data_IF_310080968145
#
_entry.id   IF_310080968145
#
_cell.length_a   1.000
_cell.length_b   1.000
_cell.length_c   1.000
_cell.angle_alpha   90.00
_cell.angle_beta   90.00
_cell.angle_gamma   90.00
#
_symmetry.space_group_name_H-M   'P 1'
#
loop_
_entity.id
_entity.type
_entity.pdbx_description
1 polymer ?
#
# COMPACT_ATOMS: atom_id res chain seq x y z
N UNK A 1 4.87 16.66 -14.69
CA UNK A 1 3.63 15.97 -15.54
C UNK A 1 4.53 15.81 -17.22
N UNK A 2 5.91 15.36 -16.66
CA UNK A 2 6.40 15.59 -18.23
C UNK A 2 5.96 13.87 -18.70
N UNK A 3 5.85 12.85 -17.78
CA UNK A 3 5.15 11.77 -18.30
C UNK A 3 3.66 11.60 -18.48
N UNK A 4 2.86 12.63 -18.88
CA UNK A 4 1.71 13.02 -18.61
C UNK A 4 0.69 12.05 -17.15
N UNK A 5 1.72 11.81 -16.35
CA UNK A 5 1.60 11.83 -14.63
C UNK A 5 0.94 13.10 -14.06
N UNK A 6 -0.40 13.08 -13.18
CA UNK A 6 -0.70 14.14 -11.94
C UNK A 6 -0.34 13.53 -10.64
N UNK A 7 0.73 14.05 -10.27
CA UNK A 7 1.33 13.91 -9.09
C UNK A 7 0.00 14.20 -7.78
N UNK A 8 -0.50 13.46 -6.95
CA UNK A 8 -1.55 14.07 -5.73
C UNK A 8 -0.81 14.29 -4.87
N UNK A 9 -0.44 14.59 -3.95
CA UNK A 9 0.23 15.29 -2.51
C UNK A 9 -1.45 14.58 -2.10
N UNK A 10 -0.89 13.68 -0.83
CA UNK A 10 -2.02 13.12 0.13
C UNK A 10 -1.05 13.62 2.05
N UNK A 11 -2.15 14.72 2.58
CA UNK A 11 -1.43 15.16 4.35
C UNK A 11 -2.92 13.91 4.51
N UNK A 12 -2.69 13.18 5.63
CA UNK A 12 -3.67 12.00 5.76
C UNK A 12 -3.73 12.91 7.38
N UNK A 13 -5.00 13.20 7.34
CA UNK A 13 -6.00 13.94 8.72
C UNK A 13 -7.15 13.61 8.74
N UNK A 14 -7.73 13.54 9.87
CA UNK A 14 -7.11 13.58 11.20
C UNK A 14 -6.79 12.36 11.75
N UNK A 15 -6.91 11.30 11.60
CA UNK A 15 -6.35 9.79 11.90
C UNK A 15 -5.22 9.98 11.15
N UNK A 16 -4.20 8.57 11.43
CA UNK A 16 -3.27 8.24 10.60
C UNK A 16 -2.26 9.25 10.95
N UNK A 17 -2.41 10.26 11.44
CA UNK A 17 -1.38 11.11 12.24
C UNK A 17 -0.06 11.17 13.07
N UNK A 18 0.18 9.48 13.21
CA UNK A 18 1.32 9.50 14.26
C UNK A 18 2.59 10.61 13.75
N UNK A 19 2.70 10.30 12.57
CA UNK A 19 4.29 11.46 12.02
C UNK A 19 3.78 12.80 12.95
N UNK A 20 2.84 13.57 12.81
CA UNK A 20 2.87 15.02 13.41
C UNK A 20 2.78 14.92 14.66
N UNK A 21 1.68 13.93 15.60
CA UNK A 21 1.81 13.99 17.01
C UNK A 21 2.96 13.87 17.64
N UNK A 22 3.97 12.67 16.69
CA UNK A 22 5.58 12.81 17.26
C UNK A 22 6.25 13.71 16.90
N UNK A 23 6.09 14.73 15.70
CA UNK A 23 6.52 15.87 16.05
C UNK A 23 5.73 17.26 16.97
N UNK A 24 4.81 16.82 17.01
CA UNK A 24 4.09 18.24 18.44
C UNK A 24 3.12 17.22 19.04
N UNK A 25 3.74 16.94 20.10
CA UNK A 25 2.36 15.52 20.52
C UNK A 25 1.29 16.35 21.33
N UNK A 26 1.39 17.46 21.12
CA UNK A 26 0.45 18.25 22.16
C UNK A 26 -1.35 18.32 21.30
N UNK A 27 -1.37 18.08 20.00
CA UNK A 27 -2.19 17.84 19.09
C UNK A 27 -2.62 16.47 18.83
N UNK A 28 -2.28 15.84 19.34
CA UNK A 28 -2.32 14.27 19.49
C UNK A 28 -3.97 14.29 20.52
N UNK A 29 -4.48 12.98 20.23
CA UNK A 29 -5.40 12.47 20.69
C UNK A 29 -5.23 11.70 22.19
N UNK A 30 -5.15 12.36 23.65
CA UNK A 30 -5.37 11.40 24.38
C UNK A 30 -6.23 10.21 25.27
N UNK A 31 -7.29 10.96 24.00
CA UNK A 31 -8.61 9.48 24.70
C UNK A 31 -8.42 8.63 23.33
N UNK A 32 -7.94 8.58 21.96
CA UNK A 32 -8.10 7.95 20.76
C UNK A 32 -6.92 7.64 20.36
N UNK A 33 -5.69 7.84 20.56
CA UNK A 33 -3.95 7.54 20.73
C UNK A 33 -3.63 8.80 19.90
N UNK A 34 -2.21 8.72 19.78
CA UNK A 34 -1.35 9.61 19.36
C UNK A 34 -1.56 9.45 17.65
N UNK A 35 -2.10 8.42 17.32
CA UNK A 35 -2.58 8.20 16.02
C UNK A 35 -3.18 9.41 15.17
N UNK A 36 -4.08 9.86 16.07
CA UNK A 36 -5.26 10.59 16.33
C UNK A 36 -5.50 12.16 16.39
N UNK A 37 -5.37 12.88 15.82
CA UNK A 37 -5.05 14.42 16.11
C UNK A 37 -6.48 14.72 16.90
N UNK A 38 -6.50 15.56 18.42
CA UNK A 38 -7.62 15.90 19.06
C UNK A 38 -8.23 17.07 18.32
N UNK A 39 -9.52 16.74 17.76
CA UNK A 39 -10.44 17.84 17.52
C UNK A 39 -10.89 19.09 17.95
N UNK A 40 -10.78 18.79 19.33
CA UNK A 40 -11.18 20.03 20.16
C UNK A 40 -10.08 20.81 20.42
N UNK A 41 -8.61 20.70 20.33
CA UNK A 41 -7.89 21.51 20.44
C UNK A 41 -7.56 22.54 19.84
N UNK A 42 -7.51 23.87 19.80
CA UNK A 42 -7.29 25.12 18.95
C UNK A 42 -5.87 24.66 18.59
N UNK A 43 -4.53 24.30 19.04
CA UNK A 43 -3.66 24.01 18.35
C UNK A 43 -3.43 23.19 17.18
N UNK A 44 -4.68 22.41 17.21
CA UNK A 44 -4.57 21.31 15.94
C UNK A 44 -4.76 22.23 14.90
N UNK A 45 -5.80 23.02 14.95
CA UNK A 45 -6.13 23.73 13.62
C UNK A 45 -4.74 24.68 13.29
N UNK A 46 -4.53 25.36 14.43
CA UNK A 46 -3.11 26.03 14.03
C UNK A 46 -2.30 25.17 13.34
N UNK A 47 -2.37 24.30 13.70
CA UNK A 47 -1.07 23.12 12.93
C UNK A 47 -1.44 22.84 11.77
N UNK A 48 -2.45 22.54 11.45
CA UNK A 48 -3.19 22.12 10.17
C UNK A 48 -2.96 23.05 9.21
N UNK A 49 -3.65 24.06 9.88
CA UNK A 49 -3.49 25.57 8.59
C UNK A 49 -2.30 25.91 8.32
N UNK A 50 -1.46 26.47 9.37
CA UNK A 50 0.30 26.46 9.04
C UNK A 50 0.96 25.25 8.08
N UNK A 51 0.86 23.97 8.20
CA UNK A 51 1.02 22.85 7.37
C UNK A 51 0.77 23.07 6.07
N UNK A 52 -0.66 23.54 5.68
CA UNK A 52 -1.07 23.39 4.28
C UNK A 52 -0.76 24.82 3.92
N UNK A 53 -0.84 26.20 4.53
CA UNK A 53 -0.19 26.91 4.31
C UNK A 53 1.34 27.14 3.71
N UNK A 54 2.46 26.23 4.36
CA UNK A 54 3.64 26.15 3.40
C UNK A 54 3.21 25.15 2.65
N UNK A 55 2.59 24.56 1.84
CA UNK A 55 2.69 23.72 1.18
C UNK A 55 2.01 24.10 -0.30
N UNK A 56 1.11 24.73 -0.02
CA UNK A 56 -0.10 25.56 -0.90
C UNK A 56 -0.03 26.62 -1.58
N UNK A 57 0.64 27.61 -0.18
CA UNK A 57 1.25 29.18 -0.33
C UNK A 57 2.02 29.71 -1.60
N UNK A 58 1.97 30.83 -1.49
CA UNK A 58 3.26 31.69 -2.70
C UNK A 58 3.56 31.63 -4.29
N UNK A 59 3.82 32.16 -5.04
CA UNK A 59 4.05 32.05 -6.23
C UNK A 59 4.62 30.50 -6.79
N UNK A 60 5.04 30.00 -6.10
CA UNK A 60 5.56 28.63 -6.43
C UNK A 60 5.21 27.55 -5.38
N UNK A 61 4.21 27.32 -5.05
CA UNK A 61 3.78 26.02 -4.27
C UNK A 61 4.20 25.01 -4.30
N UNK A 62 4.57 24.27 -3.12
CA UNK A 62 4.93 22.72 -3.58
C UNK A 62 4.33 21.94 -4.16
N UNK A 63 3.02 21.98 -3.50
CA UNK A 63 1.83 21.44 -4.11
C UNK A 63 1.31 21.99 -5.56
N UNK A 64 2.66 21.75 -6.50
CA UNK A 64 1.89 22.33 -7.98
C UNK A 64 0.41 21.78 -8.68
N UNK A 65 0.31 20.75 -8.63
CA UNK A 65 -0.84 19.96 -9.49
C UNK A 65 -2.30 20.56 -8.78
N UNK A 66 -3.09 20.39 -9.57
CA UNK A 66 -4.66 20.86 -9.44
C UNK A 66 -5.32 20.12 -8.11
N UNK A 67 -5.31 19.21 -7.78
CA UNK A 67 -5.66 17.91 -6.89
C UNK A 67 -4.99 18.01 -5.61
N UNK A 68 -5.55 18.19 -4.60
CA UNK A 68 -4.84 17.61 -3.00
C UNK A 68 -6.14 16.25 -2.57
N UNK A 69 -5.00 15.16 -1.62
CA UNK A 69 -5.90 14.35 -0.82
C UNK A 69 -5.39 15.15 0.48
N UNK A 70 -6.73 14.67 1.78
CA UNK A 70 -6.80 15.29 2.80
C UNK A 70 -6.91 13.09 4.10
N UNK A 71 -6.72 12.89 3.11
CA UNK A 71 -7.11 11.34 3.98
C UNK A 71 -8.34 11.65 4.19
N UNK A 72 -8.62 11.59 5.56
CA UNK A 72 -10.10 11.44 6.38
C UNK A 72 -10.84 10.22 6.24
N UNK A 73 -10.01 9.64 6.89
CA UNK A 73 -10.48 8.05 7.04
C UNK A 73 -10.38 7.69 8.53
N UNK A 74 -10.88 6.57 9.10
CA UNK A 74 -10.63 6.15 10.21
C UNK A 74 -11.03 6.49 11.80
N UNK A 75 -11.67 7.93 11.51
CA UNK A 75 -12.00 8.58 12.41
C UNK A 75 -12.52 7.87 13.82
N UNK A 76 -12.83 8.06 14.77
CA UNK A 76 -13.61 7.19 16.06
C UNK A 76 -15.10 8.28 15.88
N UNK A 77 -16.59 7.35 15.67
CA UNK A 77 -17.21 7.26 15.32
C UNK A 77 -18.31 8.30 16.51
N UNK A 78 -17.55 8.53 17.59
CA UNK A 78 -18.68 9.08 18.67
C UNK A 78 -17.86 10.52 18.50
N UNK A 79 -17.38 10.88 17.20
CA UNK A 79 -16.93 12.68 17.34
C UNK A 79 -17.13 12.45 16.44
N UNK A 80 -18.37 12.09 15.19
CA UNK A 80 -18.37 12.03 14.05
C UNK A 80 -19.13 13.65 13.93
N UNK A 81 -19.97 14.87 14.66
CA UNK A 81 -19.91 15.66 14.37
C UNK A 81 -18.66 17.01 14.39
N UNK A 82 -17.79 16.85 14.91
CA UNK A 82 -16.51 17.66 15.25
C UNK A 82 -15.50 16.69 13.98
N UNK A 83 -15.59 15.64 13.56
CA UNK A 83 -14.67 15.34 12.72
C UNK A 83 -15.54 15.65 11.09
N UNK A 84 -16.72 16.11 10.79
CA UNK A 84 -17.73 16.26 9.93
C UNK A 84 -17.19 17.95 9.91
N UNK A 85 -17.14 18.62 11.22
CA UNK A 85 -16.50 19.81 11.31
C UNK A 85 -15.36 20.07 10.65
N UNK A 86 -14.26 19.23 11.06
CA UNK A 86 -13.04 19.66 10.71
C UNK A 86 -12.96 19.14 9.50
N UNK A 87 -13.50 17.76 8.93
CA UNK A 87 -13.74 17.55 7.00
C UNK A 87 -14.24 19.13 6.63
N UNK A 88 -15.36 19.42 6.59
CA UNK A 88 -15.89 20.78 5.90
C UNK A 88 -15.04 21.60 5.62
N UNK A 89 -14.56 21.70 7.22
CA UNK A 89 -13.28 23.08 7.19
C UNK A 89 -12.59 23.11 6.15
N UNK A 90 -11.67 21.70 5.89
CA UNK A 90 -10.40 21.65 5.14
C UNK A 90 -10.78 21.37 4.13
N UNK A 91 -11.42 21.20 3.29
CA UNK A 91 -12.09 20.88 2.09
C UNK A 91 -12.44 22.08 1.51
N UNK A 92 -12.97 23.10 2.01
CA UNK A 92 -13.69 24.55 1.70
C UNK A 92 -11.74 25.44 1.82
N UNK A 93 -10.92 25.02 2.88
CA UNK A 93 -9.69 25.48 3.17
C UNK A 93 -9.15 25.35 2.15
N UNK A 94 -8.54 24.35 1.46
CA UNK A 94 -7.59 23.81 0.09
C UNK A 94 -8.20 24.75 -1.08
N UNK A 95 -9.62 24.65 -1.16
CA UNK A 95 -10.74 25.56 -2.04
C UNK A 95 -9.77 26.73 -2.61
N UNK A 96 -9.35 27.38 -1.50
CA UNK A 96 -9.04 29.03 -1.55
C UNK A 96 -8.01 28.89 -2.35
N UNK A 97 -6.93 27.96 -2.33
CA UNK A 97 -5.84 27.72 -3.01
C UNK A 97 -6.20 27.56 -4.32
N UNK A 98 -7.47 27.58 -4.28
CA UNK A 98 -7.88 27.27 -6.32
C UNK A 98 -7.34 25.33 -6.70
N UNK A 99 -7.15 24.49 -5.44
CA UNK A 99 -7.35 22.95 -5.64
C UNK A 99 -8.62 22.29 -5.80
N UNK A 100 -8.92 21.08 -6.05
CA UNK A 100 -10.01 20.34 -5.93
C UNK A 100 -9.36 19.48 -4.93
N UNK A 101 -10.18 19.18 -3.97
CA UNK A 101 -9.88 18.30 -3.28
C UNK A 101 -10.11 16.80 -2.88
N UNK A 102 -9.42 16.14 -2.47
CA UNK A 102 -9.98 14.36 -2.70
C UNK A 102 -9.76 14.08 -1.21
N UNK A 103 -10.29 12.78 -0.71
CA UNK A 103 -10.91 12.20 0.42
C UNK A 103 -11.00 10.97 0.21
N UNK A 104 -10.73 10.16 1.50
CA UNK A 104 -11.16 8.71 1.86
C UNK A 104 -12.27 9.21 2.20
N UNK A 105 -13.29 8.24 1.89
CA UNK A 105 -14.45 7.69 2.27
C UNK A 105 -14.98 7.28 3.63
N UNK A 106 -15.56 8.43 4.66
CA UNK A 106 -15.99 8.00 5.99
C UNK A 106 -17.30 8.60 6.35
N UNK A 107 -18.13 8.83 5.76
CA UNK A 107 -18.99 9.56 5.74
C UNK A 107 -20.45 8.96 6.31
N UNK A 108 -20.31 7.60 5.59
CA UNK A 108 -21.43 6.35 6.06
C UNK A 108 -21.10 6.05 7.62
N UNK A 109 -19.60 5.83 7.92
CA UNK A 109 -19.52 5.58 9.66
C UNK A 109 -19.59 6.80 10.50
N UNK A 110 -19.23 7.97 9.85
CA UNK A 110 -19.56 8.95 10.66
C UNK A 110 -20.61 9.94 10.27
N UNK A 111 -21.89 9.14 10.76
CA UNK A 111 -22.83 9.60 11.15
C UNK A 111 -22.98 11.18 11.37
N UNK A 112 -23.77 12.30 10.84
CA UNK A 112 -23.68 13.12 11.61
C UNK A 112 -24.82 14.32 11.18
N UNK A 113 -24.89 15.24 11.60
CA UNK A 113 -25.97 16.16 11.04
C UNK A 113 -25.07 17.55 10.41
N UNK A 114 -23.97 17.87 11.19
CA UNK A 114 -22.58 18.89 10.11
C UNK A 114 -22.69 18.73 8.72
N UNK A 115 -23.53 20.05 7.93
CA UNK A 115 -22.86 19.36 6.42
C UNK A 115 -21.25 19.62 6.42
N UNK A 116 -21.00 18.44 4.96
CA UNK A 116 -19.46 18.42 4.80
C UNK A 116 -19.97 18.75 3.27
N UNK A 117 -18.78 19.60 2.33
CA UNK A 117 -18.74 20.29 0.99
C UNK A 117 -19.04 19.01 0.25
N UNK A 118 -19.79 18.99 -0.63
CA UNK A 118 -19.17 18.13 -1.51
C UNK A 118 -19.22 18.62 -3.13
N UNK A 119 -19.69 19.46 -3.24
CA UNK A 119 -19.02 20.43 -5.06
C UNK A 119 -17.29 20.43 -5.11
N UNK A 120 -16.90 19.58 -6.20
CA UNK A 120 -15.94 19.66 -6.34
C UNK A 120 -14.57 18.72 -5.46
N UNK A 121 -15.70 17.79 -4.52
CA UNK A 121 -15.09 17.13 -3.86
C UNK A 121 -14.98 15.18 -4.56
N UNK A 122 -13.46 14.69 -4.45
CA UNK A 122 -13.24 13.24 -5.27
C UNK A 122 -13.22 12.55 -3.70
N UNK A 123 -13.96 11.30 -4.07
CA UNK A 123 -14.05 10.36 -2.68
C UNK A 123 -13.78 9.30 -3.36
N UNK A 124 -12.27 8.44 -2.88
CA UNK A 124 -11.74 7.75 -2.66
C UNK A 124 -13.12 5.94 -1.91
N UNK A 125 -14.19 5.45 -3.02
CA UNK A 125 -14.77 4.58 -2.13
C UNK A 125 -13.96 3.61 -1.86
N UNK A 126 -13.50 3.18 -0.73
CA UNK A 126 -12.17 2.21 -0.21
C UNK A 126 -13.13 0.87 0.31
N UNK A 127 -13.98 0.90 1.24
CA UNK A 127 -14.42 0.29 2.30
C UNK A 127 -16.36 0.44 2.25
N UNK A 128 -16.74 -0.88 2.05
CA UNK A 128 -18.13 -0.80 2.79
C UNK A 128 -18.85 0.47 3.26
N UNK A 129 -18.32 -0.44 4.36
CA UNK A 129 -18.58 0.01 5.66
C UNK A 129 -18.33 1.16 5.83
N UNK A 130 -17.45 2.27 5.53
CA UNK A 130 -17.20 3.93 5.51
C UNK A 130 -17.79 4.54 4.87
N UNK A 131 -18.11 3.80 3.39
CA UNK A 131 -18.72 5.16 2.21
C UNK A 131 -19.95 4.05 1.96
N UNK A 132 -20.95 5.09 1.00
CA UNK A 132 -21.99 4.48 0.56
C UNK A 132 -22.16 5.09 -0.91
N UNK A 133 -21.60 4.24 -1.70
CA UNK A 133 -21.48 5.10 -2.88
C UNK A 133 -22.58 5.89 -3.89
N UNK A 134 -23.57 5.50 -3.49
CA UNK A 134 -24.58 5.33 -3.91
C UNK A 134 -25.17 7.03 -3.83
N UNK A 135 -24.96 7.03 -2.22
CA UNK A 135 -25.61 8.07 -1.57
C UNK A 135 -24.42 9.03 -1.66
N UNK A 136 -23.50 8.91 -1.94
CA UNK A 136 -22.16 9.86 -2.13
C UNK A 136 -22.48 10.66 -3.54
N UNK A 137 -22.91 9.33 -4.48
CA UNK A 137 -22.52 10.55 -6.04
C UNK A 137 -24.49 11.11 -6.14
N UNK A 138 -25.05 10.76 -5.03
CA UNK A 138 -26.62 11.71 -4.67
C UNK A 138 -26.43 13.25 -4.25
N UNK A 139 -25.18 13.27 -3.23
CA UNK A 139 -24.90 14.46 -2.40
C UNK A 139 -24.18 15.02 -3.31
N UNK A 140 -23.58 14.53 -4.50
CA UNK A 140 -23.02 16.09 -5.32
C UNK A 140 -21.28 15.46 -5.73
N UNK A 141 -20.77 14.60 -4.81
CA UNK A 141 -19.63 13.68 -4.71
C UNK A 141 -18.53 12.84 -5.91
N UNK A 142 -17.95 12.94 -6.62
CA UNK A 142 -17.55 12.33 -7.06
C UNK A 142 -16.65 11.23 -6.98
N UNK A 143 -16.11 10.18 -7.66
CA UNK A 143 -16.06 8.50 -6.50
C UNK A 143 -14.88 8.45 -7.47
N UNK A 144 -13.63 7.58 -6.88
CA UNK A 144 -12.68 6.85 -7.46
C UNK A 144 -13.42 5.11 -6.76
N UNK A 145 -13.08 4.30 -7.22
CA UNK A 145 -13.43 3.23 -6.85
C UNK A 145 -11.99 2.61 -6.61
N UNK A 146 -11.68 2.61 -5.32
CA UNK A 146 -10.48 2.05 -4.39
C UNK A 146 -10.76 0.91 -3.76
N UNK A 147 -11.98 0.15 -3.83
CA UNK A 147 -12.64 -0.78 -2.69
C UNK A 147 -11.38 -2.06 -2.56
N UNK A 148 -10.99 -1.99 -0.70
CA UNK A 148 -10.14 -2.70 -0.28
C UNK A 148 -10.32 -4.24 -0.84
N UNK A 149 -11.31 -4.89 -0.76
CA UNK A 149 -11.64 -6.47 -0.98
C UNK A 149 -11.07 -6.59 -2.17
N UNK A 150 -10.50 -5.65 -3.18
CA UNK A 150 -9.92 -6.39 -4.36
C UNK A 150 -8.75 -5.39 -4.79
N UNK A 151 -8.71 -4.26 -4.07
CA UNK A 151 -7.84 -3.15 -4.92
C UNK A 151 -6.75 -2.88 -4.13
N UNK A 152 -6.64 -3.43 -2.56
CA UNK A 152 -5.64 -3.08 -1.42
C UNK A 152 -4.56 -4.03 -1.75
N UNK A 153 -3.39 -3.82 -1.55
CA UNK A 153 -1.92 -4.66 -1.37
C UNK A 153 -1.49 -4.12 -0.27
N UNK A 154 -1.62 -5.03 0.73
CA UNK A 154 -0.42 -4.70 1.92
C UNK A 154 0.34 -5.76 2.19
N UNK A 155 1.92 -5.68 2.09
CA UNK A 155 2.71 -6.61 1.74
C UNK A 155 3.01 -6.91 3.15
N UNK A 156 3.22 -8.50 3.35
CA UNK A 156 3.22 -9.26 5.12
C UNK A 156 2.29 -8.92 5.71
N UNK A 157 0.85 -8.50 5.39
CA UNK A 157 0.41 -8.01 6.62
C UNK A 157 -0.88 -9.07 6.90
N UNK A 158 -0.91 -10.09 6.06
CA UNK A 158 -1.75 -11.20 6.56
C UNK A 158 -3.50 -10.83 6.18
N UNK A 159 -4.04 -10.31 6.47
CA UNK A 159 -5.15 -9.35 6.63
C UNK A 159 -5.62 -8.50 5.32
N UNK A 160 -5.06 -8.52 4.34
CA UNK A 160 -5.11 -7.98 3.45
C UNK A 160 -4.42 -8.78 2.32
N UNK A 161 -4.30 -8.69 0.61
CA UNK A 161 -3.65 -9.32 -0.25
C UNK A 161 -2.06 -9.10 -0.41
N UNK A 162 -0.86 -9.66 -0.75
CA UNK A 162 0.47 -9.38 -0.67
C UNK A 162 0.27 -8.94 -2.58
N UNK A 163 -0.34 -9.59 -3.38
CA UNK A 163 -0.35 -9.06 -4.68
C UNK A 163 -1.72 -8.99 -5.00
N UNK A 164 -2.49 -8.23 -6.19
CA UNK A 164 -3.81 -8.65 -6.50
C UNK A 164 -3.74 -9.60 -7.36
N UNK A 165 -5.16 -10.29 -7.31
CA UNK A 165 -5.54 -11.40 -8.33
C UNK A 165 -6.09 -10.46 -9.84
N UNK A 166 -4.44 -10.34 -10.45
CA UNK A 166 -4.95 -9.61 -11.83
C UNK A 166 -5.85 -10.46 -12.46
N UNK A 167 -5.56 -11.88 -13.17
CA UNK A 167 -6.58 -12.67 -13.34
C UNK A 167 -8.20 -12.42 -13.07
N UNK A 168 -8.70 -12.22 -11.60
CA UNK A 168 -9.91 -11.66 -11.65
C UNK A 168 -10.17 -10.41 -11.76
N UNK A 169 -9.21 -9.73 -11.64
CA UNK A 169 -9.41 -8.58 -11.99
C UNK A 169 -10.01 -7.63 -13.79
N UNK A 170 -8.37 -8.76 -14.61
CA UNK A 170 -8.83 -9.08 -15.63
C UNK A 170 -10.14 -9.46 -16.24
N UNK A 171 -10.35 -10.12 -15.78
CA UNK A 171 -11.87 -11.38 -16.47
C UNK A 171 -12.76 -10.64 -15.57
N UNK A 172 -12.95 -10.48 -14.34
CA UNK A 172 -14.88 -10.13 -13.93
C UNK A 172 -14.50 -8.89 -13.18
N UNK A 173 -13.41 -7.81 -12.57
CA UNK A 173 -13.58 -6.74 -12.21
C UNK A 173 -14.00 -5.38 -13.23
N UNK A 174 -14.97 -4.56 -12.94
CA UNK A 174 -15.54 -3.15 -13.21
C UNK A 174 -15.04 -2.32 -12.56
N UNK A 175 -15.05 -0.94 -13.10
CA UNK A 175 -14.95 0.09 -12.72
C UNK A 175 -16.04 0.06 -11.53
N UNK A 176 -17.42 -0.23 -12.22
CA UNK A 176 -18.22 0.18 -11.35
C UNK A 176 -18.76 -0.62 -10.14
N UNK A 177 -17.83 -1.73 -10.22
CA UNK A 177 -17.85 -2.82 -9.00
C UNK A 177 -17.23 -2.04 -7.10
N UNK A 178 -17.77 -1.21 -6.84
CA UNK A 178 -17.68 -0.43 -5.62
C UNK A 178 -17.40 -1.41 -4.92
N UNK A 179 -17.99 -2.38 -4.57
CA UNK A 179 -17.46 -3.19 -3.32
C UNK A 179 -18.31 -4.40 -3.17
N UNK A 180 -18.53 -5.49 -2.54
CA UNK A 180 -18.50 -6.62 -3.11
C UNK A 180 -20.33 -7.27 -3.03
N UNK A 181 -21.16 -6.14 -2.64
CA UNK A 181 -22.51 -5.98 -2.77
C UNK A 181 -23.19 -5.19 -3.90
N UNK A 182 -22.31 -4.49 -4.05
CA UNK A 182 -23.09 -3.30 -4.95
C UNK A 182 -22.07 -3.05 -6.44
N UNK A 183 -22.40 -3.01 -7.44
CA UNK A 183 -21.98 -2.95 -8.60
C UNK A 183 -22.93 -1.48 -9.05
N UNK A 184 -22.17 0.25 -9.57
CA UNK A 184 -22.56 0.92 -10.35
C UNK A 184 -22.73 0.84 -11.68
N UNK A 185 -23.76 1.15 -12.92
CA UNK A 185 -23.68 0.98 -14.04
C UNK A 185 -22.48 1.29 -14.76
N UNK A 186 -22.09 1.02 -15.88
CA UNK A 186 -20.82 1.73 -16.63
C UNK A 186 -21.63 2.76 -16.99
N UNK A 187 -21.04 3.71 -17.26
CA UNK A 187 -21.08 5.11 -17.27
C UNK A 187 -21.61 5.75 -16.38
N UNK A 188 -21.72 5.27 -15.24
CA UNK A 188 -22.59 6.34 -14.01
C UNK A 188 -21.78 7.54 -14.09
N UNK A 189 -22.41 8.62 -13.86
CA UNK A 189 -21.95 10.34 -14.04
C UNK A 189 -21.33 10.06 -12.63
N UNK A 190 -20.28 11.06 -12.45
CA UNK A 190 -19.57 10.95 -10.90
C UNK A 190 -18.42 9.98 -11.10
N UNK A 191 -18.77 8.61 -11.32
CA UNK A 191 -17.55 7.67 -11.26
C UNK A 191 -16.76 7.77 -12.34
N UNK A 192 -15.51 7.95 -11.46
CA UNK A 192 -14.29 8.63 -12.50
C UNK A 192 -13.09 7.66 -13.06
N UNK A 193 -13.50 6.39 -12.30
CA UNK A 193 -12.32 5.12 -12.19
C UNK A 193 -12.00 4.53 -10.91
N UNK A 194 -10.79 3.97 -11.27
CA UNK A 194 -10.29 3.04 -10.32
C UNK A 194 -8.92 3.33 -9.79
N UNK A 195 -8.55 3.30 -8.79
CA UNK A 195 -7.12 3.32 -8.08
C UNK A 195 -7.07 1.91 -7.04
N UNK A 196 -5.76 1.08 -7.70
CA UNK A 196 -5.81 0.11 -6.30
C UNK A 196 -4.15 1.30 -5.36
N UNK A 197 -4.58 0.97 -4.23
CA UNK A 197 -3.43 0.88 -3.03
C UNK A 197 -2.46 0.17 -2.75
N UNK A 198 -0.93 0.25 -2.57
CA UNK A 198 -0.17 -0.02 -1.32
C UNK A 198 0.46 0.52 -0.56
N UNK A 199 -0.09 -0.21 0.73
CA UNK A 199 -0.14 0.17 1.48
C UNK A 199 0.94 -0.33 2.42
N UNK A 200 1.97 0.29 2.98
CA UNK A 200 3.32 -0.70 3.38
C UNK A 200 3.02 -0.27 5.45
N UNK A 201 2.01 -1.00 6.02
CA UNK A 201 1.68 -1.13 7.05
C UNK A 201 2.66 -1.36 7.90
N UNK A 202 3.74 -2.52 7.15
CA UNK A 202 5.04 -3.29 8.10
C UNK A 202 5.99 -3.03 7.61
N UNK A 203 6.13 -1.54 6.97
CA UNK A 203 7.47 -1.33 6.89
C UNK A 203 8.86 -1.61 7.53
N UNK A 204 9.90 -2.15 7.06
CA UNK A 204 10.85 -2.14 8.21
C UNK A 204 10.65 -4.22 8.35
N UNK A 205 9.78 -4.46 7.74
CA UNK A 205 10.08 -6.17 7.34
C UNK A 205 10.33 -6.59 6.29
N UNK A 206 11.09 -5.80 5.66
CA UNK A 206 12.20 -5.87 4.77
C UNK A 206 11.61 -6.03 3.25
N UNK A 207 10.57 -5.06 3.39
CA UNK A 207 9.88 -4.66 1.92
C UNK A 207 10.63 -3.32 1.15
N UNK A 208 11.54 -3.98 0.28
CA UNK A 208 12.19 -3.12 -0.45
C UNK A 208 11.65 -1.70 -1.31
N UNK A 209 11.92 -1.27 -1.62
CA UNK A 209 10.96 -0.32 -3.13
C UNK A 209 11.24 -1.02 -4.22
N UNK A 210 11.91 -2.00 -4.52
CA UNK A 210 11.82 -3.29 -5.67
C UNK A 210 10.53 -4.23 -5.30
N UNK A 211 10.42 -4.25 -3.86
CA UNK A 211 8.91 -5.05 -3.89
C UNK A 211 7.72 -4.63 -4.13
N UNK A 212 7.54 -3.27 -3.88
CA UNK A 212 6.82 -2.28 -4.06
C UNK A 212 6.57 -2.27 -5.76
N UNK A 213 7.22 -1.73 -6.16
CA UNK A 213 7.55 -1.87 -7.71
C UNK A 213 6.87 -3.32 -8.62
N UNK A 214 7.42 -4.81 -8.23
CA UNK A 214 6.71 -5.84 -8.75
C UNK A 214 5.53 -5.94 -8.28
N UNK A 215 5.08 -5.48 -7.08
CA UNK A 215 3.26 -5.66 -6.87
C UNK A 215 2.71 -4.55 -7.83
N UNK A 216 3.01 -3.55 -7.69
CA UNK A 216 2.73 -2.25 -8.14
C UNK A 216 2.68 -2.29 -10.01
N UNK A 217 3.38 -2.97 -10.60
CA UNK A 217 3.61 -2.73 -12.15
C UNK A 217 2.06 -4.02 -13.12
N UNK A 218 2.38 -5.28 -12.38
CA UNK A 218 1.25 -5.82 -12.40
C UNK A 218 -0.23 -5.35 -12.64
N UNK A 219 -0.56 -4.97 -11.01
CA UNK A 219 -1.75 -4.02 -11.01
C UNK A 219 -1.82 -3.05 -12.02
N UNK A 220 -1.24 -2.03 -11.76
CA UNK A 220 -1.52 -0.88 -12.56
C UNK A 220 -1.14 -1.46 -14.43
N UNK A 221 -0.85 -2.38 -14.76
CA UNK A 221 -0.97 -2.77 -16.48
C UNK A 221 -2.94 -3.31 -16.29
N UNK A 222 -3.30 -4.08 -15.21
CA UNK A 222 -4.29 -4.43 -15.23
C UNK A 222 -5.64 -3.63 -15.14
N UNK A 223 -5.25 -2.64 -14.02
CA UNK A 223 -6.21 -1.67 -13.80
C UNK A 223 -6.06 -0.39 -15.33
N UNK A 224 -5.18 -0.51 -15.51
CA UNK A 224 -4.87 0.62 -17.35
C UNK A 224 -6.19 0.21 -17.74
N UNK A 225 -5.86 -1.31 -18.26
CA UNK A 225 -6.25 -1.84 -19.68
C UNK A 225 -8.07 -2.04 -19.01
N UNK A 226 -8.45 -2.49 -18.34
CA UNK A 226 -9.88 -2.29 -17.40
C UNK A 226 -10.59 -0.99 -17.57
N UNK A 227 -9.75 0.18 -17.51
CA UNK A 227 -10.23 1.62 -17.23
C UNK A 227 -10.79 2.21 -18.34
N UNK A 228 -9.35 1.49 -19.51
CA UNK A 228 -9.47 1.72 -20.93
C UNK A 228 -10.24 1.46 -21.70
N UNK A 229 -10.77 0.08 -21.88
CA UNK A 229 -11.62 -0.72 -22.08
C UNK A 229 -13.07 -1.11 -21.65
N UNK A 230 -13.19 -1.26 -20.03
CA UNK A 230 -13.99 -1.37 -19.81
C UNK A 230 -14.46 -3.25 -19.94
N UNK A 231 -15.47 -3.48 -20.69
CA UNK A 231 -16.04 -4.71 -21.00
C UNK A 231 -15.15 -5.51 -21.67
N UNK A 232 -14.47 -4.94 -22.59
CA UNK A 232 -14.40 -5.10 -24.03
C UNK A 232 -12.60 -6.10 -24.23
N UNK A 233 -12.50 -7.02 -23.17
CA UNK A 233 -11.39 -7.67 -23.54
C UNK A 233 -11.24 -8.31 -25.19
N UNK A 234 -9.85 -7.69 -25.40
CA UNK A 234 -9.21 -8.21 -26.48
C UNK A 234 -8.77 -9.43 -27.25
N UNK A 235 -8.01 -9.73 -25.89
CA UNK A 235 -7.32 -11.14 -25.91
C UNK A 235 -7.74 -11.89 -24.80
N UNK A 236 -7.43 -13.14 -24.54
CA UNK A 236 -7.22 -13.71 -23.39
C UNK A 236 -6.41 -13.41 -22.02
N UNK A 237 -6.73 -13.48 -20.87
CA UNK A 237 -5.67 -13.44 -19.10
C UNK A 237 -4.18 -13.53 -19.88
N UNK A 238 -3.99 -14.68 -20.38
CA UNK A 238 -3.00 -15.54 -20.49
C UNK A 238 -2.15 -14.94 -21.79
N UNK A 239 -2.92 -14.40 -22.61
CA UNK A 239 -2.50 -13.51 -23.61
C UNK A 239 -1.86 -11.82 -23.51
N UNK A 240 -2.86 -11.76 -22.87
CA UNK A 240 -2.45 -10.24 -21.90
C UNK A 240 -0.99 -9.91 -20.89
N UNK A 241 -1.30 -11.29 -20.17
CA UNK A 241 -0.08 -11.12 -19.24
C UNK A 241 1.45 -11.60 -19.88
N UNK A 242 1.41 -12.30 -21.52
CA UNK A 242 2.31 -12.38 -22.14
C UNK A 242 3.07 -10.74 -22.81
N UNK A 243 1.69 -10.50 -23.26
CA UNK A 243 2.34 -9.25 -23.82
C UNK A 243 2.73 -8.26 -22.78
N UNK A 244 2.22 -7.99 -21.28
CA UNK A 244 2.70 -7.47 -20.06
C UNK A 244 4.32 -7.70 -19.64
N UNK A 245 4.38 -8.89 -19.90
CA UNK A 245 5.72 -9.53 -20.01
C UNK A 245 6.87 -9.25 -21.10
N UNK A 246 6.20 -9.00 -22.23
CA UNK A 246 6.73 -8.27 -23.23
C UNK A 246 7.43 -6.91 -23.37
N UNK A 247 6.66 -6.12 -22.24
CA UNK A 247 7.20 -4.52 -22.16
C UNK A 247 8.52 -4.25 -21.78
N UNK A 248 8.95 -3.35 -22.04
CA UNK A 248 10.16 -3.19 -21.57
C UNK A 248 10.02 -2.44 -20.04
N UNK A 249 10.46 -2.86 -19.14
CA UNK A 249 10.72 -2.39 -17.67
C UNK A 249 10.42 -0.64 -17.50
N UNK A 250 10.33 -0.20 -16.62
CA UNK A 250 10.19 1.46 -16.59
C UNK A 250 11.69 1.84 -15.82
N UNK A 251 11.91 3.28 -16.96
CA UNK A 251 13.13 3.50 -16.34
C UNK A 251 13.38 3.49 -14.36
N UNK A 252 14.82 3.66 -13.93
CA UNK A 252 14.83 3.62 -12.66
C UNK A 252 14.38 2.74 -12.03
N UNK A 253 14.15 1.34 -12.49
CA UNK A 253 13.62 0.13 -11.71
C UNK A 253 14.67 -0.72 -11.81
N UNK A 254 15.73 -1.31 -10.21
CA UNK A 254 17.15 -1.59 -10.26
C UNK A 254 16.76 -3.18 -10.75
N UNK A 255 17.49 -3.86 -11.77
CA UNK A 255 17.44 -4.74 -12.60
C UNK A 255 18.65 -5.58 -11.81
N UNK A 256 19.80 -5.11 -11.22
CA UNK A 256 20.33 -5.79 -10.14
C UNK A 256 19.99 -6.98 -9.81
N UNK A 257 20.52 -7.93 -9.78
CA UNK A 257 20.05 -9.67 -9.07
C UNK A 257 18.89 -9.99 -9.84
N UNK A 258 18.32 -9.45 -10.82
CA UNK A 258 17.90 -10.59 -11.46
C UNK A 258 17.73 -10.99 -12.88
N UNK A 259 19.35 -11.73 -12.52
CA UNK A 259 19.64 -12.84 -13.72
C UNK A 259 19.46 -14.12 -13.51
N UNK A 260 18.50 -14.48 -13.93
CA UNK A 260 17.44 -15.94 -14.12
C UNK A 260 18.54 -17.11 -14.31
N UNK A 261 18.79 -17.67 -13.79
CA UNK A 261 19.64 -19.28 -13.48
C UNK A 261 20.70 -18.99 -13.64
N UNK A 262 21.17 -18.07 -13.07
CA UNK A 262 22.60 -17.78 -12.77
C UNK A 262 23.12 -18.15 -11.61
N UNK A 263 24.22 -18.79 -10.99
CA UNK A 263 24.55 -18.88 -9.57
C UNK A 263 25.69 -17.59 -9.71
N UNK A 264 24.81 -16.88 -8.55
CA UNK A 264 25.83 -15.44 -8.35
C UNK A 264 27.21 -15.54 -7.33
N UNK A 265 27.19 -16.46 -6.26
CA UNK A 265 28.01 -17.04 -5.75
C UNK A 265 29.13 -17.69 -6.16
N UNK A 266 30.76 -17.09 -5.54
CA UNK A 266 31.78 -18.13 -5.86
C UNK A 266 32.21 -19.34 -5.41
N UNK A 267 31.69 -19.59 -4.02
CA UNK A 267 31.59 -21.11 -3.40
C UNK A 267 31.09 -21.92 -3.48
N UNK A 268 30.15 -22.11 -5.00
CA UNK A 268 29.09 -22.93 -5.39
C UNK A 268 30.38 -24.59 -4.97
N UNK A 269 29.56 -25.39 -4.60
CA UNK A 269 30.07 -26.86 -3.49
C UNK A 269 31.49 -26.75 -2.57
N UNK A 270 31.68 -25.40 -2.13
CA UNK A 270 33.05 -25.46 -1.12
C UNK A 270 31.91 -25.74 -0.02
N UNK A 271 33.08 -26.49 1.19
CA UNK A 271 32.37 -26.51 2.58
C UNK A 271 33.30 -25.08 3.12
N UNK A 272 32.12 -24.33 3.91
CA UNK A 272 33.05 -23.59 4.45
C UNK A 272 32.56 -23.18 5.91
N UNK A 273 33.54 -23.02 7.22
CA UNK A 273 33.16 -23.12 8.37
C UNK A 273 33.89 -21.89 9.05
N UNK A 274 32.06 -21.36 9.33
CA UNK A 274 31.70 -19.89 10.32
C UNK A 274 31.85 -19.77 11.13
N UNK A 275 32.52 -19.27 12.17
CA UNK A 275 32.72 -18.98 13.62
C UNK A 275 31.49 -18.28 14.67
N UNK A 276 30.80 -17.88 13.39
CA UNK A 276 29.38 -17.08 14.03
C UNK A 276 29.52 -15.71 13.89
N UNK A 277 30.53 -14.85 13.73
CA UNK A 277 31.19 -13.61 13.43
C UNK A 277 31.34 -13.30 11.83
N UNK A 278 31.90 -14.17 11.09
CA UNK A 278 32.09 -14.15 9.76
C UNK A 278 31.30 -14.23 8.76
N UNK A 279 31.43 -13.55 8.06
CA UNK A 279 30.07 -13.24 7.16
C UNK A 279 30.41 -13.72 5.12
N UNK A 280 30.06 -14.02 4.10
CA UNK A 280 30.05 -14.43 2.93
C UNK A 280 29.63 -13.35 2.51
N UNK A 281 30.21 -12.65 1.27
CA UNK A 281 29.89 -11.44 0.62
C UNK A 281 29.62 -12.02 -0.94
N UNK A 282 28.32 -12.13 -1.25
CA UNK A 282 27.69 -12.35 -3.07
C UNK A 282 28.77 -11.33 -3.92
N UNK A 283 28.91 -11.65 -5.09
CA UNK A 283 29.36 -10.55 -6.12
C UNK A 283 28.09 -9.81 -6.10
N UNK A 284 26.67 -9.66 -5.59
CA UNK A 284 26.09 -8.76 -6.44
C UNK A 284 25.68 -7.84 -5.25
N UNK A 285 25.26 -6.68 -5.87
CA UNK A 285 25.48 -4.97 -4.84
C UNK A 285 24.03 -5.47 -3.86
N UNK A 286 23.67 -6.10 -5.09
CA UNK A 286 21.85 -6.38 -4.09
C UNK A 286 21.02 -7.63 -4.91
N UNK A 287 19.66 -8.08 -4.40
CA UNK A 287 19.14 -9.04 -4.60
C UNK A 287 17.58 -8.55 -5.24
N UNK A 288 17.51 -8.69 -6.28
CA UNK A 288 16.35 -8.16 -6.80
C UNK A 288 15.15 -9.87 -6.85
N UNK A 289 13.69 -9.60 -6.84
CA UNK A 289 12.90 -10.00 -7.48
C UNK A 289 12.60 -10.71 -8.48
N UNK A 290 12.82 -12.42 -9.03
CA UNK A 290 12.76 -13.38 -8.20
C UNK A 290 13.92 -13.89 -7.93
N UNK A 291 14.35 -14.38 -6.70
CA UNK A 291 15.22 -15.42 -6.33
C UNK A 291 15.08 -16.26 -5.20
N UNK A 292 16.27 -16.84 -5.15
CA UNK A 292 16.32 -18.52 -4.75
C UNK A 292 17.85 -18.63 -3.85
N UNK A 293 17.65 -18.47 -2.24
CA UNK A 293 18.87 -18.72 -1.87
C UNK A 293 18.99 -20.08 -1.31
N UNK A 294 20.14 -20.92 -1.57
CA UNK A 294 20.13 -22.36 -1.60
C UNK A 294 21.46 -22.75 -1.07
N UNK A 295 21.36 -22.94 0.42
CA UNK A 295 22.71 -23.55 1.21
C UNK A 295 22.40 -24.69 2.08
N UNK A 296 23.14 -25.44 2.45
CA UNK A 296 23.23 -26.60 3.55
C UNK A 296 23.90 -26.26 4.88
N UNK A 297 23.28 -26.16 5.87
CA UNK A 297 24.30 -25.94 7.74
C UNK A 297 24.20 -27.84 7.67
N UNK A 298 25.63 -27.53 8.23
CA UNK A 298 26.12 -28.27 9.38
C UNK A 298 26.30 -27.65 10.61
N UNK A 299 25.07 -26.98 11.57
CA UNK A 299 25.73 -26.77 13.07
C UNK A 299 26.27 -27.71 14.29
N UNK A 300 27.25 -26.72 14.20
CA UNK A 300 28.33 -27.16 15.58
C UNK A 300 26.89 -27.91 17.29
N UNK A 301 26.71 -29.44 17.34
CA UNK A 301 25.97 -29.14 18.70
C UNK A 301 25.44 -28.77 19.81
N UNK A 302 27.06 -28.00 19.92
CA UNK A 302 26.91 -27.48 21.15
C UNK A 302 26.66 -25.76 21.36
N UNK A 303 26.43 -25.19 20.50
CA UNK A 303 26.07 -23.38 19.71
C UNK A 303 24.25 -23.71 20.05
N UNK A 304 23.83 -22.36 20.49
CA UNK A 304 22.67 -22.51 20.08
C UNK A 304 22.60 -20.97 19.32
N UNK A 305 22.41 -21.80 17.84
CA UNK A 305 21.82 -20.77 16.57
C UNK A 305 20.80 -19.93 16.63
N UNK A 306 21.40 -18.47 17.12
CA UNK A 306 20.55 -17.63 16.91
C UNK A 306 21.86 -16.38 16.10
N UNK A 307 21.33 -16.69 14.70
CA UNK A 307 22.61 -16.06 14.01
C UNK A 307 21.17 -15.31 12.79
N UNK A 308 22.19 -14.35 12.17
CA UNK A 308 21.63 -13.75 10.46
C UNK A 308 22.09 -14.74 9.79
N UNK A 309 21.36 -15.63 9.19
CA UNK A 309 21.98 -16.64 7.98
C UNK A 309 22.37 -16.09 6.48
N UNK A 310 21.08 -15.03 6.37
CA UNK A 310 21.31 -14.04 5.08
C UNK A 310 20.90 -12.64 5.55
N UNK A 311 21.88 -11.24 4.80
CA UNK A 311 21.55 -10.49 5.19
C UNK A 311 21.81 -9.76 3.52
N UNK A 312 20.93 -8.97 3.13
CA UNK A 312 21.16 -8.25 1.58
C UNK A 312 21.39 -6.32 2.32
N UNK A 313 22.13 -5.88 1.14
CA UNK A 313 22.09 -4.38 2.03
C UNK A 313 21.12 -3.55 1.65
N UNK A 314 19.90 -4.07 1.15
CA UNK A 314 18.33 -3.20 1.31
C UNK A 314 17.97 -4.48 2.20
N UNK A 315 18.05 -3.86 3.93
CA UNK A 315 17.18 -4.73 4.61
C UNK A 315 15.63 -5.63 4.09
N UNK A 316 16.36 -6.81 4.05
CA UNK A 316 15.07 -7.77 4.61
C UNK A 316 15.87 -8.31 5.81
N UNK A 317 16.18 -8.11 7.02
CA UNK A 317 15.98 -8.76 7.85
C UNK A 317 14.71 -9.84 7.59
N UNK A 318 15.17 -11.03 7.19
CA UNK A 318 14.43 -12.50 7.42
C UNK A 318 14.72 -12.43 8.92
N UNK A 319 13.91 -12.40 10.22
CA UNK A 319 13.97 -13.15 11.62
C UNK A 319 13.73 -14.33 11.12
N UNK A 320 14.74 -15.48 10.94
CA UNK A 320 14.49 -17.03 10.46
C UNK A 320 13.93 -17.07 12.00
N UNK A 321 12.37 -17.30 11.94
CA UNK A 321 11.72 -17.61 12.86
C UNK A 321 12.45 -19.09 13.35
N UNK A 322 12.65 -18.68 15.23
CA UNK A 322 12.95 -20.01 15.89
C UNK A 322 13.50 -21.36 15.09
N UNK A 323 14.24 -21.77 14.75
CA UNK A 323 14.84 -23.14 14.49
C UNK A 323 14.35 -23.82 15.41
N UNK A 324 13.35 -24.91 15.26
CA UNK A 324 13.11 -25.38 16.62
C UNK A 324 14.39 -26.49 16.43
N UNK A 325 14.87 -27.08 17.41
CA UNK A 325 16.26 -27.72 18.05
C UNK A 325 15.83 -29.33 17.18
N UNK A 326 14.48 -29.50 16.84
CA UNK A 326 14.07 -30.96 16.54
C UNK A 326 14.35 -30.91 15.24
N UNK A 327 14.87 -29.99 14.52
CA UNK A 327 15.49 -29.98 12.83
C UNK A 327 16.67 -30.51 12.71
N UNK A 328 17.66 -30.58 14.15
CA UNK A 328 18.95 -30.47 13.80
C UNK A 328 19.94 -31.65 14.08
N UNK A 329 19.20 -32.88 14.04
CA UNK A 329 19.60 -33.93 13.56
C UNK A 329 19.27 -34.60 12.23
N UNK A 330 19.77 -33.97 11.64
CA UNK A 330 20.12 -34.28 9.79
C UNK A 330 20.73 -33.27 9.26
N UNK A 331 21.33 -33.34 8.19
CA UNK A 331 21.76 -32.38 7.48
C UNK A 331 20.22 -31.72 6.44
N UNK A 332 20.14 -30.05 7.03
CA UNK A 332 19.31 -29.78 6.76
C UNK A 332 19.45 -28.74 5.24
N UNK A 333 18.78 -29.29 4.35
CA UNK A 333 18.96 -28.34 3.08
C UNK A 333 17.96 -26.60 3.48
N UNK A 334 18.36 -25.75 2.97
CA UNK A 334 17.49 -24.94 3.74
C UNK A 334 17.09 -23.94 2.09
N UNK A 335 15.93 -24.05 1.14
CA UNK A 335 15.79 -23.78 0.21
C UNK A 335 14.84 -22.01 0.76
N UNK A 336 15.72 -21.16 0.08
CA UNK A 336 14.09 -20.12 0.33
C UNK A 336 14.17 -19.59 -0.59
N UNK A 337 12.85 -19.71 -1.01
CA UNK A 337 11.89 -19.13 -2.76
C UNK A 337 11.46 -17.81 -2.42
N UNK A 338 12.02 -16.92 -3.02
CA UNK A 338 11.56 -15.27 -3.05
C UNK A 338 9.55 -15.33 -4.00
N UNK A 339 9.70 -16.84 -4.50
CA UNK A 339 8.43 -16.97 -5.67
C UNK A 339 7.38 -17.19 -4.90
N UNK A 340 6.46 -17.06 -4.28
CA UNK A 340 5.11 -17.01 -3.90
C UNK A 340 4.75 -18.88 -3.73
N UNK A 341 5.44 -19.44 -2.70
CA UNK A 341 4.66 -20.08 -1.86
C UNK A 341 3.25 -19.63 -1.63
N UNK A 342 2.52 -20.08 -2.51
CA UNK A 342 0.91 -20.19 -1.97
C UNK A 342 1.04 -20.88 -0.90
N UNK A 343 1.46 -20.57 0.26
CA UNK A 343 0.59 -21.00 1.51
C UNK A 343 -1.24 -20.84 1.65
N UNK A 344 -1.55 -21.64 0.65
CA UNK A 344 -2.81 -22.30 0.84
C UNK A 344 -2.99 -22.45 2.13
N UNK A 345 -3.91 -21.85 2.74
CA UNK A 345 -4.14 -22.21 4.37
C UNK A 345 -5.27 -23.20 4.37
N UNK A 346 -4.37 -24.83 4.80
CA UNK A 346 -5.27 -25.81 4.47
C UNK A 346 -5.51 -25.46 6.29
N UNK A 347 -6.88 -25.26 6.79
CA UNK A 347 -7.07 -25.99 7.32
C UNK A 347 -7.45 -24.40 8.51
N UNK A 348 -9.37 -23.78 8.47
CA UNK A 348 -9.47 -22.90 9.37
C UNK A 348 -8.90 -23.38 10.98
N UNK A 349 -8.34 -22.03 11.32
CA UNK A 349 -8.95 -21.86 12.71
C UNK A 349 -8.99 -20.02 13.10
N UNK A 350 -10.45 -19.61 13.07
CA UNK A 350 -10.56 -18.47 13.71
C UNK A 350 -9.36 -18.21 15.04
N UNK A 351 -9.17 -17.34 14.92
CA UNK A 351 -8.94 -16.15 16.64
C UNK A 351 -9.53 -15.11 16.53
N UNK A 352 -10.12 -15.65 17.64
CA UNK A 352 -11.05 -14.46 18.46
C UNK A 352 -10.75 -12.90 18.81
#
# INVERSE_FOLDING_TARGET
MEYGVNVIPEIDIPAHSLAFTHYKPEIGSDKYGMDHLDLYKEETYRFVDSLLDEYLSGEKPVFIGPDVHIGTDEYNAKEAEKFRYFTDRYLKYIEKYGKNVRMWGALRWLKGNTPVKADNVTINAWSYDWIDPNASLKDGYKIINTCDAYLYIVPAAGYYRDFLDTKWLYEQWRVGKVNPKEELPEGTPGLLGGMFAVWNDHCGNGVSQQDVHFRTFPAAQVLAEKMWRGKNEMVSYEEFEKLCKQMPEAPGINLLGRVQGEVVFPGQNEELSLNGTDSIATMLPEIGYPYAVEFEINPDKEQNINGILFKGLIPPYMPIGKIRESWLSAVTAIRLYSTLLHCLPEHGRRYA
#
